data_IF_042838865697
#
_entry.id   IF_042838865697
#
_cell.length_a   1.000
_cell.length_b   1.000
_cell.length_c   1.000
_cell.angle_alpha   90.00
_cell.angle_beta   90.00
_cell.angle_gamma   90.00
#
_symmetry.space_group_name_H-M   'P 1'
#
loop_
_entity.id
_entity.type
_entity.pdbx_description
1 polymer ?
#
# COMPACT_ATOMS: atom_id res chain seq x y z
N UNK A 1 -6.97 23.38 -16.76
CA UNK A 1 -5.90 24.62 -16.35
C UNK A 1 -5.14 23.27 -14.95
N UNK A 2 -6.24 23.41 -13.81
CA UNK A 2 -5.54 22.72 -12.57
C UNK A 2 -4.96 21.42 -12.65
N UNK A 3 -5.23 20.67 -13.39
CA UNK A 3 -4.78 19.20 -13.19
C UNK A 3 -3.32 19.20 -14.11
N UNK A 4 -3.84 19.99 -15.55
CA UNK A 4 -2.55 19.62 -16.23
C UNK A 4 -1.14 20.48 -15.81
N UNK A 5 -0.87 21.78 -14.64
CA UNK A 5 -0.41 22.01 -13.82
C UNK A 5 0.40 21.08 -13.17
N UNK A 6 -0.25 20.15 -12.49
CA UNK A 6 0.51 19.45 -11.68
C UNK A 6 0.76 18.20 -12.66
N UNK A 7 0.46 17.60 -13.90
CA UNK A 7 0.91 16.58 -14.70
C UNK A 7 2.23 17.07 -15.15
N UNK A 8 2.31 18.45 -15.80
CA UNK A 8 3.63 19.26 -16.25
C UNK A 8 4.19 19.74 -15.29
N UNK A 9 4.61 18.99 -13.69
CA UNK A 9 5.72 19.24 -12.96
C UNK A 9 6.88 18.17 -12.72
N UNK A 10 7.80 18.74 -13.38
CA UNK A 10 9.29 17.91 -13.79
C UNK A 10 8.98 16.73 -12.53
N UNK A 11 9.13 17.00 -11.36
CA UNK A 11 9.28 16.34 -9.92
C UNK A 11 8.30 15.21 -10.41
N UNK A 12 7.06 15.51 -10.82
CA UNK A 12 5.57 14.55 -11.15
C UNK A 12 6.57 13.71 -12.29
N UNK A 13 6.88 14.06 -13.27
CA UNK A 13 7.53 13.88 -14.24
C UNK A 13 8.10 12.68 -14.19
N UNK A 14 9.05 12.41 -12.69
CA UNK A 14 9.98 11.95 -12.77
C UNK A 14 9.34 10.81 -11.72
N UNK A 15 8.63 10.82 -11.01
CA UNK A 15 8.14 10.13 -10.23
C UNK A 15 7.28 9.10 -11.50
N UNK A 16 6.58 9.97 -12.65
CA UNK A 16 5.59 8.41 -12.83
C UNK A 16 6.58 7.54 -13.97
N UNK A 17 7.48 7.98 -14.76
CA UNK A 17 8.90 7.83 -15.41
C UNK A 17 9.78 6.44 -14.25
N UNK A 18 9.55 6.28 -12.88
CA UNK A 18 10.17 5.72 -11.95
C UNK A 18 9.49 5.37 -10.78
N UNK A 19 8.19 4.60 -10.35
CA UNK A 19 7.86 5.11 -9.43
C UNK A 19 8.03 4.02 -7.95
N UNK A 20 8.02 3.32 -8.33
CA UNK A 20 8.18 2.47 -7.58
C UNK A 20 8.80 2.92 -6.47
N UNK A 21 8.53 2.53 -5.18
CA UNK A 21 8.69 3.33 -3.82
C UNK A 21 8.80 4.94 -3.12
N UNK A 22 8.58 5.31 -4.72
CA UNK A 22 8.64 6.78 -4.45
C UNK A 22 7.00 7.54 -4.49
N UNK A 23 6.03 6.69 -3.98
CA UNK A 23 4.34 7.19 -3.74
C UNK A 23 4.33 7.87 -3.17
N UNK A 24 4.71 7.49 -1.48
CA UNK A 24 4.86 8.97 -0.82
C UNK A 24 5.53 10.42 -0.77
N UNK A 25 6.32 10.12 -1.16
CA UNK A 25 7.46 11.22 -1.75
C UNK A 25 6.52 12.22 -2.76
N UNK A 26 5.98 11.38 -4.30
CA UNK A 26 4.96 11.97 -5.21
C UNK A 26 3.53 12.24 -4.46
N UNK A 27 2.82 11.95 -3.48
CA UNK A 27 2.26 12.66 -2.63
C UNK A 27 2.33 13.88 -2.12
N UNK A 28 3.28 13.91 -1.14
CA UNK A 28 4.02 14.81 -0.82
C UNK A 28 4.24 16.42 -1.48
N UNK A 29 4.66 16.11 -2.82
CA UNK A 29 5.05 17.01 -4.03
C UNK A 29 3.28 17.16 -4.68
N UNK A 30 2.40 16.44 -4.59
CA UNK A 30 1.44 16.89 -5.29
C UNK A 30 0.48 17.54 -4.43
N UNK A 31 0.67 17.26 -3.00
CA UNK A 31 -0.10 17.98 -2.11
C UNK A 31 0.71 19.70 -1.56
N UNK A 32 2.05 19.88 -1.75
CA UNK A 32 2.05 21.23 -2.35
C UNK A 32 1.68 21.74 -2.94
N UNK A 33 1.70 20.87 -4.05
CA UNK A 33 1.26 22.22 -5.65
C UNK A 33 -0.39 22.22 -5.29
N UNK A 34 -1.04 21.41 -5.04
CA UNK A 34 -2.39 21.48 -4.79
C UNK A 34 -2.91 22.97 -3.76
N UNK A 35 -1.66 22.71 -2.80
CA UNK A 35 -1.59 24.12 -1.36
C UNK A 35 -0.98 25.84 -2.07
N UNK A 36 -0.35 25.26 -3.31
CA UNK A 36 -0.32 26.55 -4.12
C UNK A 36 -1.33 27.25 -4.49
N UNK A 37 -1.90 26.19 -5.23
CA UNK A 37 -3.02 26.22 -5.86
C UNK A 37 -4.57 26.89 -5.15
N UNK A 38 -4.10 26.55 -3.78
CA UNK A 38 -5.67 26.90 -3.13
C UNK A 38 -6.69 26.04 -3.01
N UNK A 39 -6.26 24.72 -3.96
CA UNK A 39 -7.41 23.56 -3.68
C UNK A 39 -7.69 22.51 -2.82
N UNK A 40 -8.60 22.19 -2.65
CA UNK A 40 -8.96 21.32 -1.37
C UNK A 40 -8.48 20.03 -1.80
N UNK A 41 -7.91 19.20 -0.67
CA UNK A 41 -7.67 17.68 -0.86
C UNK A 41 -7.51 17.18 0.12
N UNK A 42 -7.48 15.67 0.00
CA UNK A 42 -7.47 14.53 0.92
C UNK A 42 -6.56 13.65 0.28
N UNK A 43 -5.17 13.38 1.57
CA UNK A 43 -4.42 12.18 1.01
C UNK A 43 -4.71 10.82 1.44
N UNK A 44 -4.80 9.76 0.06
CA UNK A 44 -5.55 8.38 0.50
C UNK A 44 -4.31 7.44 0.84
N UNK A 45 -4.48 7.14 1.54
CA UNK A 45 -3.27 5.72 2.20
C UNK A 45 -4.01 4.42 1.92
N UNK A 46 -3.21 3.38 1.39
CA UNK A 46 -3.54 2.27 1.15
C UNK A 46 -3.03 1.65 1.93
N UNK A 47 -3.18 0.27 2.21
CA UNK A 47 -2.38 -1.44 2.86
C UNK A 47 -2.83 -2.30 1.83
N UNK A 48 -1.83 -3.02 1.70
CA UNK A 48 -2.39 -4.22 0.62
C UNK A 48 -1.92 -5.84 1.10
N UNK A 49 -2.62 -6.74 0.86
CA UNK A 49 -2.44 -7.74 1.88
C UNK A 49 -2.32 -8.62 0.89
N UNK A 50 -1.33 -9.80 0.77
CA UNK A 50 -1.38 -11.12 -0.47
C UNK A 50 -2.24 -12.48 0.20
N UNK A 51 -2.53 -12.02 1.50
CA UNK A 51 -2.62 -13.49 2.30
C UNK A 51 -2.38 -13.27 3.97
N UNK A 52 -2.94 -14.09 4.68
CA UNK A 52 -3.16 -14.04 5.93
C UNK A 52 -1.88 -14.68 6.75
N UNK A 53 -0.67 -14.63 5.97
CA UNK A 53 0.64 -14.95 6.50
C UNK A 53 1.25 -13.03 6.36
N UNK A 54 0.57 -12.89 5.75
CA UNK A 54 1.46 -10.79 5.50
C UNK A 54 1.58 -10.35 6.31
N UNK A 55 2.48 -10.06 7.08
CA UNK A 55 2.90 -9.79 8.54
C UNK A 55 2.80 -8.27 8.37
N UNK A 56 3.75 -7.90 6.76
CA UNK A 56 3.79 -6.65 6.47
C UNK A 56 3.60 -6.16 4.72
N UNK A 57 2.02 -5.78 5.24
CA UNK A 57 1.13 -5.11 4.16
C UNK A 57 2.43 -4.23 3.63
N UNK A 58 2.16 -4.18 1.91
CA UNK A 58 2.68 -3.31 1.20
C UNK A 58 1.64 -1.66 1.32
N UNK A 59 2.12 -0.53 1.56
CA UNK A 59 1.47 0.65 1.55
C UNK A 59 1.48 1.05 0.02
N UNK A 60 0.57 2.21 0.14
CA UNK A 60 0.69 3.16 -1.23
C UNK A 60 -0.03 4.17 -0.64
N UNK A 61 0.13 5.68 -1.51
CA UNK A 61 -0.21 6.45 -1.19
C UNK A 61 -1.03 7.05 -2.62
N UNK A 62 -1.90 8.51 -2.41
CA UNK A 62 -2.52 8.67 -3.32
C UNK A 62 -3.07 10.14 -3.20
N UNK A 63 -3.81 11.42 -3.92
CA UNK A 63 -4.36 12.31 -3.11
C UNK A 63 -5.77 12.43 -4.13
N UNK A 64 -6.39 12.74 -3.40
CA UNK A 64 -8.25 13.27 -4.21
C UNK A 64 -8.24 14.91 -3.85
N UNK A 65 -8.36 15.07 -4.55
CA UNK A 65 -8.49 16.98 -5.15
C UNK A 65 -10.00 17.21 -5.24
N UNK A 66 -10.24 18.48 -4.47
CA UNK A 66 -11.75 18.86 -5.59
C UNK A 66 -11.63 20.08 -6.92
N UNK A 67 -11.67 19.47 -7.53
CA UNK A 67 -10.91 20.21 -8.95
C UNK A 67 -12.43 20.68 -9.63
N UNK A 68 -12.72 22.06 -9.86
CA UNK A 68 -14.12 22.29 -10.44
C UNK A 68 -14.99 22.01 -10.11
N UNK A 69 -15.28 21.58 -8.38
CA UNK A 69 -16.18 20.79 -8.04
C UNK A 69 -16.25 18.87 -8.00
N UNK A 70 -15.47 18.55 -8.92
CA UNK A 70 -14.84 16.90 -8.65
C UNK A 70 -13.94 16.67 -8.09
N UNK A 71 -14.19 15.44 -7.27
CA UNK A 71 -13.23 14.74 -6.80
C UNK A 71 -12.69 14.11 -7.93
N UNK A 72 -11.25 14.17 -7.87
CA UNK A 72 -10.28 13.67 -8.61
C UNK A 72 -9.15 12.82 -7.67
N UNK A 73 -8.65 11.62 -8.18
CA UNK A 73 -8.32 11.09 -8.04
C UNK A 73 -6.45 11.89 -8.53
N UNK A 74 -5.43 11.49 -7.91
CA UNK A 74 -4.28 11.71 -8.65
C UNK A 74 -3.19 10.62 -7.86
N UNK A 75 -2.91 10.09 -8.70
CA UNK A 75 -1.95 8.45 -8.50
C UNK A 75 -0.83 8.50 -9.32
N UNK A 76 0.37 9.67 -9.54
CA UNK A 76 0.87 9.93 -10.66
C UNK A 76 1.96 8.10 -10.42
N UNK A 77 2.03 7.63 -9.28
CA UNK A 77 2.92 6.44 -9.15
C UNK A 77 1.90 5.38 -8.78
N UNK A 78 0.54 5.30 -9.97
CA UNK A 78 -0.14 4.06 -10.16
C UNK A 78 0.65 2.80 -10.48
N UNK A 79 1.40 3.13 -11.42
CA UNK A 79 2.58 2.24 -12.33
C UNK A 79 3.64 1.89 -11.82
N UNK A 80 3.48 1.98 -10.27
CA UNK A 80 4.30 1.03 -9.54
C UNK A 80 3.77 -0.66 -9.86
N UNK A 81 2.63 -0.72 -10.18
CA UNK A 81 1.76 -1.53 -10.11
C UNK A 81 2.22 -2.04 -11.51
N UNK A 82 2.57 -3.24 -12.17
CA UNK A 82 2.88 -3.53 -13.38
C UNK A 82 1.63 -3.28 -14.12
N UNK A 83 1.57 -2.52 -15.45
CA UNK A 83 1.04 -2.20 -16.79
C UNK A 83 -0.23 -1.40 -16.12
N UNK A 84 -0.14 -0.68 -14.85
CA UNK A 84 -1.07 0.82 -14.98
C UNK A 84 -0.24 1.70 -15.29
N UNK A 85 -0.81 2.68 -15.96
CA UNK A 85 -0.66 4.06 -16.09
C UNK A 85 -0.81 4.79 -15.07
N UNK A 86 0.13 6.31 -15.13
CA UNK A 86 -0.14 7.06 -14.27
C UNK A 86 -1.62 7.51 -14.09
N UNK A 87 -2.43 7.47 -12.86
CA UNK A 87 -4.00 7.31 -12.91
C UNK A 87 -4.01 9.22 -12.58
N UNK A 88 -5.32 9.84 -13.15
CA UNK A 88 -5.62 11.47 -12.81
C UNK A 88 -7.24 10.77 -13.51
N UNK A 89 -8.34 10.61 -12.37
CA UNK A 89 -9.84 10.25 -12.71
C UNK A 89 -10.28 10.18 -11.40
N UNK A 90 -11.66 9.92 -11.64
CA UNK A 90 -12.71 9.98 -10.99
C UNK A 90 -12.13 8.74 -9.81
N UNK A 91 -12.91 8.27 -8.39
CA UNK A 91 -12.75 7.09 -7.85
C UNK A 91 -12.46 6.00 -7.72
N UNK A 92 -13.54 5.57 -8.94
CA UNK A 92 -14.47 4.54 -9.36
C UNK A 92 -14.12 3.73 -9.97
N UNK A 93 -13.35 4.56 -11.17
CA UNK A 93 -12.08 4.04 -12.13
C UNK A 93 -10.98 3.91 -11.35
N UNK A 94 -10.60 4.34 -10.27
CA UNK A 94 -9.24 3.88 -9.41
C UNK A 94 -9.53 3.18 -9.09
N UNK A 95 -10.60 2.88 -8.17
CA UNK A 95 -10.93 1.44 -7.32
C UNK A 95 -11.02 0.12 -8.31
N UNK A 96 -11.44 0.10 -9.66
CA UNK A 96 -11.24 -0.95 -10.88
C UNK A 96 -10.29 -1.64 -11.19
N UNK A 97 -9.54 0.16 -11.30
CA UNK A 97 -8.17 -0.04 -11.23
C UNK A 97 -7.25 -1.36 -10.80
N UNK A 98 -7.82 -1.54 -9.65
CA UNK A 98 -6.81 -2.59 -8.53
C UNK A 98 -6.94 -3.92 -8.78
N UNK A 99 -8.49 -4.53 -9.64
CA UNK A 99 -8.91 -5.49 -9.73
C UNK A 99 -7.99 -6.16 -11.30
N UNK A 100 -7.87 -4.99 -11.84
CA UNK A 100 -7.21 -5.61 -13.13
C UNK A 100 -5.59 -5.62 -12.66
N UNK A 101 -4.70 -4.34 -12.15
CA UNK A 101 -3.56 -4.68 -11.88
C UNK A 101 -3.00 -4.97 -10.61
N UNK A 102 -3.66 -5.44 -9.83
CA UNK A 102 -3.80 -5.86 -8.38
C UNK A 102 -4.29 -6.83 -7.80
N UNK A 103 -4.57 -7.81 -8.81
CA UNK A 103 -5.75 -9.38 -8.73
C UNK A 103 -5.34 -10.03 -7.34
N UNK A 104 -6.21 -10.71 -6.70
CA UNK A 104 -6.41 -11.45 -5.42
C UNK A 104 -5.85 -10.30 -4.37
N UNK A 105 -5.22 -9.21 -4.08
CA UNK A 105 -4.82 -8.85 -3.07
C UNK A 105 -6.30 -8.33 -2.32
N UNK A 106 -6.02 -8.26 -0.87
CA UNK A 106 -7.03 -7.15 -0.26
C UNK A 106 -6.16 -5.69 -0.22
N UNK A 107 -7.34 -5.36 -0.40
CA UNK A 107 -6.73 -3.68 -0.25
C UNK A 107 -8.01 -2.62 0.26
N UNK A 108 -7.14 -2.04 1.39
CA UNK A 108 -7.74 -1.47 2.57
C UNK A 108 -7.10 0.33 1.96
N UNK A 109 -8.29 1.17 2.26
CA UNK A 109 -7.89 2.07 2.23
C UNK A 109 -8.64 3.35 3.02
N UNK A 110 -7.77 4.57 3.89
CA UNK A 110 -8.50 5.80 4.53
C UNK A 110 -8.08 6.64 4.10
N UNK A 111 -8.67 8.04 4.01
CA UNK A 111 -8.13 9.45 3.94
C UNK A 111 -7.70 10.30 5.37
N UNK A 112 -6.95 10.72 4.99
CA UNK A 112 -6.04 11.65 5.99
C UNK A 112 -5.81 13.00 5.43
N UNK A 113 -5.84 13.55 6.54
CA UNK A 113 -5.47 15.29 6.09
C UNK A 113 -4.13 15.91 6.17
N UNK A 114 -3.59 14.88 6.02
CA UNK A 114 -2.00 15.57 5.69
C UNK A 114 -1.53 14.04 5.27
N UNK A 115 -0.24 14.05 4.56
CA UNK A 115 0.49 12.81 4.08
C UNK A 115 1.80 12.60 5.40
N UNK A 116 1.89 13.42 5.89
CA UNK A 116 2.49 13.32 7.94
C UNK A 116 1.37 12.35 8.40
N UNK A 117 0.48 12.80 8.42
CA UNK A 117 -1.02 11.78 9.22
C UNK A 117 -0.77 10.28 8.99
N UNK A 118 -0.69 10.43 7.61
CA UNK A 118 -0.95 8.70 6.56
C UNK A 118 0.21 8.45 6.43
N UNK A 119 1.72 8.90 6.28
CA UNK A 119 2.67 8.20 7.23
C UNK A 119 3.08 7.60 8.16
N UNK A 120 2.48 8.44 9.03
CA UNK A 120 2.69 7.82 11.02
C UNK A 120 1.30 6.83 10.91
N UNK A 121 0.78 6.62 10.59
CA UNK A 121 -0.68 5.44 10.71
C UNK A 121 0.25 4.12 9.65
N UNK A 122 0.04 4.71 8.54
CA UNK A 122 0.76 3.33 7.47
C UNK A 122 2.37 2.98 7.87
N UNK A 123 3.22 3.64 8.13
CA UNK A 123 4.07 3.24 9.21
C UNK A 123 4.60 2.41 10.47
N UNK A 124 3.32 2.70 10.57
CA UNK A 124 3.59 1.44 11.75
C UNK A 124 3.73 0.37 11.84
N UNK A 125 4.86 -0.60 12.33
CA UNK A 125 5.18 -1.93 12.66
C UNK A 125 4.12 -2.69 13.24
N UNK A 126 3.14 -2.21 14.18
CA UNK A 126 2.08 -2.64 14.33
C UNK A 126 1.12 -3.62 13.66
N UNK A 127 0.87 -2.76 12.27
CA UNK A 127 -0.15 -3.25 10.92
C UNK A 127 0.16 -4.11 10.50
N UNK A 128 0.19 -5.55 11.01
CA UNK A 128 0.39 -6.56 10.45
C UNK A 128 -0.79 -7.33 10.14
N UNK A 129 -2.14 -7.48 10.75
CA UNK A 129 -3.04 -8.03 10.19
C UNK A 129 -4.02 -6.82 9.45
N UNK A 130 -4.58 -8.04 8.43
CA UNK A 130 -5.94 -6.35 7.96
C UNK A 130 -6.82 -6.66 9.03
N UNK A 131 -7.07 -6.93 10.25
CA UNK A 131 -7.94 -6.37 11.01
C UNK A 131 -7.20 -5.17 12.50
N UNK A 132 -6.26 -4.87 12.21
CA UNK A 132 -5.19 -3.72 12.83
C UNK A 132 -5.51 -2.43 12.11
N UNK A 133 -5.46 -2.62 10.91
CA UNK A 133 -6.12 -1.23 10.32
C UNK A 133 -7.44 -1.06 9.86
N UNK A 134 -7.88 0.08 10.96
CA UNK A 134 -9.37 0.72 10.56
C UNK A 134 -9.63 1.27 9.20
N UNK A 135 -9.30 1.13 8.25
CA UNK A 135 -9.70 1.63 6.67
C UNK A 135 -11.01 0.66 6.18
N UNK A 136 -11.48 1.77 5.07
CA UNK A 136 -12.47 1.13 4.13
C UNK A 136 -11.67 0.04 3.42
N UNK A 137 -11.89 -1.45 3.11
CA UNK A 137 -12.18 -2.13 1.78
C UNK A 137 -12.65 -1.71 0.38
N UNK A 138 -11.65 -1.26 -0.31
CA UNK A 138 -11.51 -1.06 -1.63
C UNK A 138 -11.78 -2.10 -2.92
N UNK A 139 -10.97 -3.46 -2.31
CA UNK A 139 -10.89 -4.65 -3.01
C UNK A 139 -11.06 -5.95 -1.75
N UNK A 140 -11.90 -6.73 -2.10
CA UNK A 140 -11.94 -7.57 -0.92
C UNK A 140 -11.53 -9.00 -1.42
N UNK A 141 -10.91 -10.33 -0.89
CA UNK A 141 -10.40 -11.28 -0.67
C UNK A 141 -11.76 -12.12 -0.66
N UNK A 142 -11.76 -13.49 -1.30
CA UNK A 142 -12.34 -14.79 -0.49
C UNK A 142 -11.41 -14.99 0.97
N UNK A 143 -10.18 -15.01 0.99
CA UNK A 143 -9.55 -15.52 2.50
C UNK A 143 -10.18 -14.63 3.41
N UNK A 144 -10.22 -13.29 3.36
CA UNK A 144 -10.48 -12.30 4.09
C UNK A 144 -12.03 -12.22 4.63
N UNK A 145 -13.04 -12.45 3.55
CA UNK A 145 -14.15 -13.05 4.23
C UNK A 145 -14.86 -14.21 4.96
N UNK A 146 -13.67 -14.93 5.05
CA UNK A 146 -13.52 -15.97 5.60
C UNK A 146 -13.19 -15.68 7.31
N UNK A 147 -12.25 -14.89 7.42
CA UNK A 147 -11.49 -14.65 8.77
C UNK A 147 -12.94 -13.57 9.61
N UNK A 148 -13.41 -12.88 8.82
CA UNK A 148 -14.59 -11.66 9.23
C UNK A 148 -15.77 -12.88 9.21
N UNK A 149 -15.84 -13.90 9.14
CA UNK A 149 -17.25 -14.62 9.54
C UNK A 149 -16.52 -15.41 10.81
N UNK A 150 -15.31 -16.03 11.36
CA UNK A 150 -14.79 -16.03 12.40
C UNK A 150 -13.62 -15.27 12.95
N UNK A 151 -13.45 -14.28 13.48
CA UNK A 151 -12.20 -13.78 14.00
C UNK A 151 -11.51 -14.58 15.04
N UNK A 152 -12.05 -15.32 16.58
CA UNK A 152 -11.21 -16.02 17.09
C UNK A 152 -11.06 -17.12 17.06
N UNK A 153 -11.64 -17.29 15.27
CA UNK A 153 -10.90 -19.04 15.31
C UNK A 153 -9.60 -18.57 14.92
N UNK A 154 -9.57 -17.26 13.75
CA UNK A 154 -8.83 -16.76 12.74
C UNK A 154 -7.45 -16.39 13.80
N UNK A 155 -7.47 -15.94 14.88
CA UNK A 155 -6.48 -15.04 15.97
C UNK A 155 -5.97 -16.81 16.69
N UNK A 156 -6.69 -17.27 16.25
CA UNK A 156 -5.71 -18.84 17.14
C UNK A 156 -5.03 -19.71 16.45
N UNK A 157 -5.29 -19.48 14.53
CA UNK A 157 -4.22 -19.66 13.69
C UNK A 157 -3.17 -19.16 13.57
N UNK A 158 -3.47 -17.75 13.50
CA UNK A 158 -1.95 -16.94 13.42
C UNK A 158 -0.60 -17.51 14.85
N UNK A 159 -1.53 -17.44 15.80
CA UNK A 159 -0.88 -17.78 17.15
C UNK A 159 -0.34 -18.97 17.05
N UNK A 160 -0.85 -19.97 16.25
CA UNK A 160 -0.16 -20.83 16.13
C UNK A 160 1.05 -21.10 15.45
N UNK A 161 0.74 -20.21 13.83
CA UNK A 161 1.47 -20.54 13.49
C UNK A 161 3.30 -19.63 13.22
N UNK A 162 2.42 -18.67 14.22
CA UNK A 162 3.65 -17.48 14.85
C UNK A 162 4.17 -18.49 15.92
N UNK A 163 3.60 -19.43 16.93
CA UNK A 163 4.48 -20.24 17.90
C UNK A 163 5.02 -21.52 16.59
N UNK A 164 4.68 -21.93 15.66
CA UNK A 164 5.77 -22.77 14.92
C UNK A 164 6.62 -22.02 14.35
N UNK A 165 6.83 -21.09 13.56
CA UNK A 165 7.82 -20.37 12.69
C UNK A 165 9.04 -19.75 13.56
N UNK A 166 8.21 -19.48 15.07
CA UNK A 166 9.34 -19.15 16.21
C UNK A 166 9.93 -20.53 16.82
N UNK A 167 9.42 -21.91 16.32
CA UNK A 167 9.80 -23.01 16.51
C UNK A 167 10.88 -23.59 15.57
N UNK A 168 11.29 -22.72 14.82
CA UNK A 168 13.19 -23.26 15.02
C UNK A 168 13.52 -24.08 15.80
N UNK A 169 13.81 -25.13 16.38
CA UNK A 169 14.41 -25.29 17.82
C UNK A 169 16.27 -25.25 17.42
N UNK A 170 16.64 -24.31 18.21
CA UNK A 170 18.30 -24.10 18.33
C UNK A 170 18.85 -25.01 17.53
N UNK A 171 18.70 -26.10 17.51
CA UNK A 171 19.10 -28.03 17.29
C UNK A 171 18.77 -28.29 15.85
N UNK A 172 18.17 -27.22 15.08
CA UNK A 172 17.86 -27.61 13.45
C UNK A 172 19.12 -26.55 13.30
N UNK A 173 19.85 -25.33 13.30
CA UNK A 173 20.56 -24.89 13.18
C UNK A 173 22.25 -25.14 13.12
N UNK A 174 22.38 -26.30 13.88
CA UNK A 174 23.48 -27.05 14.36
C UNK A 174 23.51 -27.76 12.82
N UNK A 175 22.69 -28.17 12.02
CA UNK A 175 23.38 -29.04 10.80
C UNK A 175 22.98 -27.92 9.48
N UNK A 176 23.22 -27.36 9.58
CA UNK A 176 23.06 -26.29 8.19
C UNK A 176 25.10 -25.55 8.38
N UNK A 177 25.78 -26.05 9.61
CA UNK A 177 27.47 -25.53 9.19
C UNK A 177 28.53 -26.37 8.78
N UNK A 178 27.69 -27.51 8.26
CA UNK A 178 28.81 -28.68 7.96
C UNK A 178 27.75 -28.34 6.35
N UNK A 179 28.89 -27.92 5.41
CA UNK A 179 29.23 -28.68 4.32
C UNK A 179 30.04 -27.38 3.35
N UNK A 180 31.38 -27.78 3.27
CA UNK A 180 32.35 -27.49 2.73
C UNK A 180 33.10 -26.23 2.40
N UNK A 181 33.80 -25.82 3.80
CA UNK A 181 35.39 -25.44 3.66
C UNK A 181 36.11 -26.25 2.46
N UNK A 182 36.56 -25.84 1.47
CA UNK A 182 37.97 -26.42 0.66
C UNK A 182 37.40 -25.98 -0.91
N UNK A 183 38.54 -25.14 -1.38
CA UNK A 183 39.96 -25.00 -0.97
C UNK A 183 40.31 -23.63 -1.97
N UNK A 184 41.00 -23.03 -1.52
CA UNK A 184 42.73 -22.06 -1.73
C UNK A 184 43.06 -23.10 -2.64
N UNK A 185 43.58 -22.90 -4.11
CA UNK A 185 44.51 -22.72 -4.45
C UNK A 185 44.45 -21.94 -5.82
#
# INVERSE_FOLDING_TARGET
MSIDYIKNDYMIAEFESNPRGKCLACAKRVVQLLKQLNIPYRVIGLLTWTGLSSREPANHYAVVASINGQAIIIDPTAGQFTGWQPFYGNMEDWITGFDLYLPHKLIKGREYTSTLEAECDLGSFFIGSPLDFNGVILQDTMWHRKIMKNPKHFNTLVQKQTQALSLVPLRALRRRSRWNCFKSN
#
